data_IF_592579930235
#
_entry.id   IF_592579930235
#
_cell.length_a   1.000
_cell.length_b   1.000
_cell.length_c   1.000
_cell.angle_alpha   90.00
_cell.angle_beta   90.00
_cell.angle_gamma   90.00
#
_symmetry.space_group_name_H-M   'P 1'
#
loop_
_entity.id
_entity.type
_entity.pdbx_description
1 polymer ?
#
# COMPACT_ATOMS: atom_id res chain seq x y z
N UNK A 1 21.63 37.81 23.08
CA UNK A 1 20.32 36.81 22.46
C UNK A 1 21.43 36.49 20.90
N UNK A 2 21.71 35.33 20.93
CA UNK A 2 22.40 34.94 19.74
C UNK A 2 20.97 34.38 18.60
N UNK A 3 21.36 35.02 17.47
CA UNK A 3 20.30 33.78 15.90
C UNK A 3 21.18 33.28 15.55
N UNK A 4 20.39 32.17 15.80
CA UNK A 4 20.62 30.64 15.35
C UNK A 4 20.85 30.78 13.79
N UNK A 5 21.62 31.20 13.19
CA UNK A 5 21.75 30.71 11.83
C UNK A 5 21.77 29.37 11.39
N UNK A 6 20.34 28.97 11.35
CA UNK A 6 20.32 27.55 10.60
C UNK A 6 21.17 27.09 9.47
N UNK A 7 22.24 26.61 8.79
CA UNK A 7 22.57 26.37 7.60
C UNK A 7 21.53 26.15 6.74
N UNK A 8 21.71 26.98 5.73
CA UNK A 8 20.36 26.45 4.74
C UNK A 8 21.37 25.63 3.92
N UNK A 9 20.64 24.63 3.92
CA UNK A 9 21.37 23.12 3.36
C UNK A 9 21.25 23.19 1.72
N UNK A 10 22.03 23.94 0.90
CA UNK A 10 22.14 24.36 -0.43
C UNK A 10 22.38 23.37 -1.16
N UNK A 11 21.24 22.44 -1.60
CA UNK A 11 20.89 21.30 -2.06
C UNK A 11 20.57 21.88 -3.69
N UNK A 12 21.90 22.62 -3.96
CA UNK A 12 21.82 23.04 -6.05
C UNK A 12 22.07 22.35 -6.90
N UNK A 13 21.00 21.49 -6.73
CA UNK A 13 21.11 20.68 -8.26
C UNK A 13 20.13 19.18 -8.01
N UNK A 14 19.87 18.67 -6.69
CA UNK A 14 19.42 17.75 -6.19
C UNK A 14 18.18 17.99 -6.90
N UNK A 15 17.47 16.78 -7.39
CA UNK A 15 15.69 16.43 -7.57
C UNK A 15 15.16 16.19 -6.22
N UNK A 16 15.49 16.09 -5.24
CA UNK A 16 14.87 15.39 -3.88
C UNK A 16 14.38 13.88 -4.34
N UNK A 17 13.26 13.17 -4.02
CA UNK A 17 12.76 12.21 -3.91
C UNK A 17 11.26 12.20 -4.43
N UNK A 18 11.47 10.84 -5.17
CA UNK A 18 10.08 10.14 -5.78
C UNK A 18 9.46 9.35 -4.41
N UNK A 19 8.36 9.40 -3.79
CA UNK A 19 7.91 8.70 -2.99
C UNK A 19 6.62 7.92 -3.93
N UNK A 20 7.04 7.00 -3.39
CA UNK A 20 5.85 5.71 -4.69
C UNK A 20 5.45 4.69 -3.87
N UNK A 21 4.18 4.22 -4.54
CA UNK A 21 3.42 2.90 -3.54
C UNK A 21 3.04 2.41 -4.92
N UNK A 22 2.59 0.69 -4.81
CA UNK A 22 2.32 0.38 -5.95
C UNK A 22 1.03 -1.00 -5.40
N UNK A 23 0.27 -0.89 -5.47
CA UNK A 23 -1.00 -1.93 -5.80
C UNK A 23 -0.76 -2.49 -6.85
N UNK A 24 -0.82 -3.90 -6.30
CA UNK A 24 -0.63 -5.50 -6.98
C UNK A 24 -1.39 -6.74 -6.81
N UNK A 25 -1.16 -7.50 -7.67
CA UNK A 25 -2.15 -8.78 -8.02
C UNK A 25 -1.83 -9.75 -7.17
N UNK A 26 -0.66 -9.53 -6.10
CA UNK A 26 -0.29 -10.35 -5.26
C UNK A 26 1.50 -10.50 -4.72
N UNK A 27 1.97 -11.41 -3.88
CA UNK A 27 2.84 -10.21 -3.10
C UNK A 27 4.69 -10.82 -3.67
N UNK A 28 4.55 -11.46 -5.03
CA UNK A 28 5.68 -11.78 -5.81
C UNK A 28 5.63 -11.97 -6.88
N UNK A 29 6.62 -10.90 -7.96
CA UNK A 29 6.52 -11.19 -8.92
C UNK A 29 7.11 -11.70 -9.98
N UNK A 30 8.32 -12.61 -9.08
CA UNK A 30 8.89 -14.10 -9.19
C UNK A 30 7.85 -14.99 -9.47
N UNK A 31 6.49 -15.17 -9.31
CA UNK A 31 5.73 -15.88 -9.43
C UNK A 31 4.54 -14.99 -10.25
N UNK A 32 5.01 -14.36 -11.00
CA UNK A 32 4.31 -13.41 -12.04
C UNK A 32 3.51 -12.70 -11.72
N UNK A 33 3.61 -12.30 -10.58
CA UNK A 33 2.36 -11.12 -9.87
C UNK A 33 2.84 -9.77 -10.86
N UNK A 34 1.95 -8.65 -10.23
CA UNK A 34 2.20 -7.38 -11.62
C UNK A 34 1.69 -6.40 -10.73
N UNK A 35 2.20 -5.32 -10.97
CA UNK A 35 1.67 -4.15 -10.59
C UNK A 35 0.28 -3.61 -11.36
N UNK A 36 -0.44 -3.10 -10.59
CA UNK A 36 -2.06 -3.05 -11.39
C UNK A 36 -2.24 -1.28 -11.00
N UNK A 37 -1.85 -0.41 -10.21
CA UNK A 37 -1.87 0.82 -10.06
C UNK A 37 -0.47 1.51 -9.50
N UNK A 38 -0.09 2.56 -10.07
CA UNK A 38 1.26 3.07 -9.49
C UNK A 38 0.67 4.98 -8.98
N UNK A 39 0.91 5.37 -7.39
CA UNK A 39 0.46 6.30 -7.22
C UNK A 39 2.32 6.78 -6.67
N UNK A 40 2.34 7.73 -6.97
CA UNK A 40 3.91 8.73 -6.95
C UNK A 40 3.85 10.34 -6.65
N UNK A 41 4.53 10.23 -5.58
CA UNK A 41 4.39 11.63 -4.90
C UNK A 41 5.96 12.45 -5.14
N UNK A 42 6.28 13.83 -5.93
CA UNK A 42 7.61 14.39 -6.03
C UNK A 42 7.46 15.06 -4.63
N UNK A 43 8.71 15.09 -4.01
CA UNK A 43 9.17 15.83 -2.62
C UNK A 43 10.42 16.28 -2.67
N UNK A 44 10.84 17.60 -2.59
CA UNK A 44 11.93 18.69 -2.85
C UNK A 44 12.70 18.34 -1.82
N UNK A 45 13.74 18.62 -1.80
CA UNK A 45 14.94 17.94 -1.19
C UNK A 45 14.91 18.57 0.90
N UNK A 46 14.16 19.44 0.60
CA UNK A 46 13.86 20.19 2.19
C UNK A 46 12.43 19.14 3.28
N UNK A 47 12.24 18.28 2.19
CA UNK A 47 10.37 17.62 2.63
C UNK A 47 9.26 18.32 2.08
N UNK A 48 9.48 19.32 1.46
CA UNK A 48 8.27 19.92 0.59
C UNK A 48 7.50 19.65 -0.60
N UNK A 49 6.59 19.18 -0.71
CA UNK A 49 5.57 18.47 -1.28
C UNK A 49 5.59 19.17 -2.94
N UNK A 50 6.10 18.50 -4.10
CA UNK A 50 5.74 19.69 -5.74
C UNK A 50 4.72 18.90 -6.36
N UNK A 51 4.63 17.75 -6.94
CA UNK A 51 3.77 17.32 -7.78
C UNK A 51 3.45 15.80 -7.45
N UNK A 52 1.82 15.14 -7.58
CA UNK A 52 1.48 14.11 -7.54
C UNK A 52 1.22 13.09 -9.20
N UNK A 53 1.10 11.83 -9.30
CA UNK A 53 0.86 11.51 -10.34
C UNK A 53 0.14 9.83 -9.86
N UNK A 54 -0.67 9.63 -10.52
CA UNK A 54 -1.49 8.63 -10.12
C UNK A 54 -1.60 7.66 -11.82
N UNK A 55 -1.72 6.41 -11.88
CA UNK A 55 -2.38 5.44 -13.17
C UNK A 55 -2.16 4.21 -12.32
N UNK A 56 -3.55 3.40 -12.83
CA UNK A 56 -3.67 2.17 -13.32
C UNK A 56 -2.90 1.71 -14.29
N UNK A 57 -2.52 0.16 -14.29
CA UNK A 57 -1.89 -0.61 -15.07
C UNK A 57 -2.36 -1.95 -15.43
N UNK A 58 -2.72 -1.69 -16.72
CA UNK A 58 -3.51 -3.41 -17.13
C UNK A 58 -2.41 -4.13 -17.09
N UNK A 59 -3.15 -5.44 -16.94
CA UNK A 59 -2.78 -7.05 -16.62
C UNK A 59 -3.39 -7.82 -17.25
N UNK A 60 -2.75 -8.79 -17.74
CA UNK A 60 -3.72 -10.12 -18.62
C UNK A 60 -3.73 -11.38 -17.85
N UNK A 61 -3.88 -10.79 -16.44
CA UNK A 61 -4.12 -12.53 -14.94
C UNK A 61 -4.95 -12.07 -14.13
N UNK A 62 -5.15 -12.82 -13.55
CA UNK A 62 -6.07 -12.52 -12.08
C UNK A 62 -5.53 -11.10 -11.68
N UNK A 63 -6.17 -9.99 -10.83
CA UNK A 63 -6.14 -8.80 -10.39
C UNK A 63 -5.60 -8.94 -8.92
N UNK A 64 -5.84 -10.40 -8.47
CA UNK A 64 -5.74 -10.48 -6.98
C UNK A 64 -6.82 -9.85 -5.90
N UNK A 65 -6.07 -9.29 -4.89
CA UNK A 65 -6.77 -8.91 -3.36
C UNK A 65 -7.66 -7.84 -3.93
N UNK A 66 -8.45 -7.67 -4.66
CA UNK A 66 -9.74 -6.54 -5.09
C UNK A 66 -10.43 -5.90 -3.89
N UNK A 67 -10.29 -6.98 -2.72
CA UNK A 67 -11.19 -6.33 -1.35
C UNK A 67 -10.26 -5.51 -0.39
N UNK A 68 -9.14 -5.55 -0.91
CA UNK A 68 -7.64 -4.91 -0.08
C UNK A 68 -7.72 -3.39 -0.97
N UNK A 69 -7.55 -3.78 -2.07
CA UNK A 69 -6.99 -2.30 -3.07
C UNK A 69 -7.97 -1.91 -4.00
N UNK A 70 -9.36 -2.18 -3.93
CA UNK A 70 -10.86 -1.81 -4.30
C UNK A 70 -10.98 -1.53 -6.17
N UNK A 71 -9.31 -1.44 -6.82
CA UNK A 71 -9.33 -2.30 -8.27
C UNK A 71 -10.38 -2.83 -8.41
N UNK A 72 -11.08 -2.57 -9.37
CA UNK A 72 -11.64 -3.89 -10.47
C UNK A 72 -11.13 -4.11 -11.41
N UNK A 73 -11.57 -5.10 -12.28
CA UNK A 73 -11.13 -6.00 -13.19
C UNK A 73 -11.91 -4.98 -14.27
N UNK A 74 -12.57 -4.00 -14.41
CA UNK A 74 -13.33 -3.05 -15.15
C UNK A 74 -12.37 -1.76 -15.52
N UNK A 75 -12.06 -1.86 -14.83
CA UNK A 75 -11.26 0.06 -14.91
C UNK A 75 -10.23 -0.38 -15.44
N UNK A 76 -9.22 -1.36 -15.19
CA UNK A 76 -8.07 -2.17 -16.00
C UNK A 76 -8.35 -2.31 -17.35
N UNK A 77 -9.71 -2.74 -18.05
CA UNK A 77 -9.76 -2.51 -19.09
C UNK A 77 -8.95 -1.66 -20.29
N UNK A 78 -9.27 -0.38 -19.65
CA UNK A 78 -8.95 0.71 -20.31
C UNK A 78 -7.48 1.80 -19.56
N UNK A 79 -7.03 0.63 -18.96
CA UNK A 79 -5.58 1.48 -18.36
C UNK A 79 -4.85 1.13 -19.11
N UNK A 80 -3.37 2.10 -19.27
CA UNK A 80 -2.37 1.88 -20.38
C UNK A 80 -1.22 0.52 -19.23
N UNK A 81 -0.83 -0.68 -20.06
CA UNK A 81 0.22 -1.43 -20.19
C UNK A 81 1.18 -1.12 -19.51
N UNK A 82 2.33 -1.66 -18.79
CA UNK A 82 3.72 -1.17 -18.02
C UNK A 82 4.31 -0.20 -19.27
N UNK A 83 4.50 -0.75 -20.44
CA UNK A 83 5.51 -0.42 -21.74
C UNK A 83 4.74 0.91 -21.85
N UNK A 84 3.60 1.31 -21.98
CA UNK A 84 2.66 2.98 -22.26
C UNK A 84 3.27 3.73 -21.19
N UNK A 85 3.60 3.31 -19.96
CA UNK A 85 3.57 4.56 -18.90
C UNK A 85 5.41 4.10 -18.85
N UNK A 86 6.24 3.33 -19.06
CA UNK A 86 7.42 3.16 -18.45
C UNK A 86 8.53 4.27 -18.77
N UNK A 87 8.02 4.76 -19.88
CA UNK A 87 9.17 5.93 -20.09
C UNK A 87 8.56 6.89 -19.61
N UNK A 88 7.51 7.77 -19.15
CA UNK A 88 7.02 8.44 -18.21
C UNK A 88 7.57 8.32 -16.46
N UNK A 89 7.14 7.15 -16.35
CA UNK A 89 7.28 6.64 -14.98
C UNK A 89 9.31 7.21 -14.64
N UNK A 90 10.05 6.35 -16.11
CA UNK A 90 11.56 6.77 -16.00
C UNK A 90 11.80 8.17 -15.96
N UNK A 91 11.11 9.00 -16.71
CA UNK A 91 11.75 10.75 -16.69
C UNK A 91 11.10 11.06 -15.13
N UNK A 92 9.64 10.86 -14.62
CA UNK A 92 9.61 11.33 -12.93
C UNK A 92 10.12 10.33 -12.26
N UNK A 93 11.28 9.38 -12.20
CA UNK A 93 12.11 8.66 -11.21
C UNK A 93 13.52 9.09 -11.31
N UNK A 94 13.65 9.28 -12.37
CA UNK A 94 15.53 9.73 -13.11
C UNK A 94 15.89 10.97 -12.35
N UNK A 95 16.52 10.73 -11.35
CA UNK A 95 17.48 11.58 -10.54
C UNK A 95 16.78 11.64 -9.45
N UNK A 96 15.80 11.40 -8.79
CA UNK A 96 15.11 10.98 -7.53
C UNK A 96 15.39 9.86 -6.68
N UNK A 97 15.31 10.26 -5.70
CA UNK A 97 15.21 9.06 -4.49
C UNK A 97 14.60 8.38 -4.63
N UNK A 98 14.54 6.68 -5.03
CA UNK A 98 13.18 6.60 -4.69
C UNK A 98 12.88 6.07 -3.21
N UNK A 99 11.53 6.77 -2.93
CA UNK A 99 11.00 6.11 -1.26
C UNK A 99 9.73 5.30 -2.00
N UNK A 100 9.44 4.51 -0.47
CA UNK A 100 8.47 3.99 -0.63
C UNK A 100 8.00 3.61 1.16
N UNK A 101 6.94 3.12 1.73
CA UNK A 101 6.66 2.81 3.05
C UNK A 101 7.57 1.26 3.71
N UNK A 102 7.31 0.79 2.47
CA UNK A 102 7.94 -0.96 2.37
C UNK A 102 9.09 -0.57 1.15
N UNK A 103 10.12 -0.39 0.92
CA UNK A 103 11.02 -0.05 -0.30
C UNK A 103 11.41 -1.62 -1.15
N UNK A 104 11.85 -2.90 0.09
CA UNK A 104 11.60 -4.00 -0.40
C UNK A 104 10.82 -4.73 -1.11
N UNK A 105 9.68 -3.93 -0.75
CA UNK A 105 8.32 -5.00 -1.52
C UNK A 105 8.46 -3.77 -3.17
N UNK A 106 8.08 -2.92 -2.70
CA UNK A 106 7.86 -1.57 -4.63
C UNK A 106 8.72 -1.79 -5.11
N UNK A 107 9.76 -1.75 -4.40
CA UNK A 107 11.38 -1.83 -5.78
C UNK A 107 11.36 -2.90 -6.37
N UNK A 108 10.76 -4.45 -5.84
CA UNK A 108 10.98 -5.40 -6.38
C UNK A 108 10.07 -5.61 -7.92
N UNK A 109 8.78 -4.86 -7.55
CA UNK A 109 7.96 -4.67 -8.83
C UNK A 109 8.07 -3.86 -10.06
N UNK A 110 8.49 -2.54 -9.77
CA UNK A 110 9.36 -1.64 -10.30
C UNK A 110 10.87 -2.30 -11.03
N UNK A 111 11.62 -3.02 -10.27
CA UNK A 111 12.60 -3.40 -11.07
C UNK A 111 11.91 -4.85 -12.05
N UNK A 112 10.90 -5.85 -11.52
CA UNK A 112 10.43 -6.57 -12.16
C UNK A 112 9.85 -6.14 -13.54
N UNK A 113 9.07 -5.11 -13.61
CA UNK A 113 8.34 -4.43 -14.79
C UNK A 113 9.19 -3.85 -15.52
N UNK A 114 10.32 -2.83 -15.35
CA UNK A 114 11.54 -2.70 -15.82
C UNK A 114 12.02 -3.81 -16.94
N UNK A 115 12.50 -5.01 -16.41
CA UNK A 115 13.10 -6.21 -17.06
C UNK A 115 12.22 -6.60 -17.56
N UNK A 116 10.87 -6.86 -17.61
CA UNK A 116 10.12 -7.11 -18.61
C UNK A 116 10.21 -7.03 -19.76
N UNK A 117 10.75 -5.37 -19.93
CA UNK A 117 10.77 -4.71 -21.29
C UNK A 117 12.40 -4.69 -21.30
N UNK A 118 13.26 -5.35 -21.25
CA UNK A 118 14.63 -5.62 -20.92
C UNK A 118 15.41 -4.53 -20.72
N UNK A 119 14.89 -4.26 -19.70
CA UNK A 119 15.91 -2.64 -18.99
C UNK A 119 16.24 -3.24 -17.42
N UNK A 120 17.95 -2.41 -17.34
CA UNK A 120 17.41 -3.05 -15.65
C UNK A 120 17.29 -1.13 -15.53
N UNK A 121 17.60 -0.54 -14.00
CA UNK A 121 17.40 0.51 -13.55
C UNK A 121 17.94 0.88 -12.66
N UNK A 122 18.85 1.95 -12.27
CA UNK A 122 19.51 2.40 -11.07
C UNK A 122 19.02 2.16 -9.74
N UNK A 123 17.62 1.94 -9.68
CA UNK A 123 17.06 1.37 -8.01
C UNK A 123 17.65 0.64 -7.52
N UNK A 124 18.73 1.18 -6.20
CA UNK A 124 19.34 -0.02 -5.42
C UNK A 124 19.38 0.51 -3.99
N UNK A 125 20.68 -0.43 -2.99
CA UNK A 125 20.56 0.16 -1.76
C UNK A 125 20.92 1.68 -1.26
N UNK A 126 21.69 2.25 -2.40
CA UNK A 126 22.24 3.75 -2.21
C UNK A 126 21.33 4.31 -2.44
N UNK A 127 20.17 4.44 -3.47
CA UNK A 127 19.28 5.32 -4.58
C UNK A 127 18.08 4.97 -3.62
N UNK A 128 17.44 4.40 -3.04
CA UNK A 128 16.50 3.62 -2.03
C UNK A 128 16.61 3.94 -0.69
N UNK A 129 14.91 4.47 -0.26
CA UNK A 129 14.87 4.70 1.23
C UNK A 129 13.09 4.01 1.29
N UNK A 130 13.65 3.34 2.86
CA UNK A 130 12.37 3.39 3.44
C UNK A 130 12.10 3.84 4.77
N UNK A 131 10.56 4.39 4.64
CA UNK A 131 9.99 5.00 5.81
C UNK A 131 9.52 4.36 6.71
N UNK A 132 9.31 2.82 6.29
CA UNK A 132 8.84 2.29 7.54
C UNK A 132 10.12 1.43 8.02
N UNK A 133 11.33 1.50 8.04
CA UNK A 133 12.45 1.40 8.73
C UNK A 133 13.49 2.21 9.08
N UNK A 134 12.98 3.48 8.57
CA UNK A 134 13.69 5.08 9.22
C UNK A 134 12.35 5.09 10.45
N UNK A 135 11.07 5.35 10.27
CA UNK A 135 10.14 5.24 11.54
C UNK A 135 10.59 4.14 12.71
N UNK A 136 10.90 3.29 12.78
CA UNK A 136 11.01 2.34 13.13
C UNK A 136 12.80 2.78 14.52
N UNK A 137 13.31 3.35 13.36
CA UNK A 137 14.58 3.64 14.30
C UNK A 137 14.48 5.25 15.08
N UNK A 138 13.47 5.68 14.03
CA UNK A 138 13.44 7.39 14.74
C UNK A 138 12.59 7.57 15.72
N UNK A 139 11.02 6.96 15.75
CA UNK A 139 9.85 7.04 16.63
C UNK A 139 9.55 5.78 16.90
N UNK A 140 10.27 4.83 16.65
CA UNK A 140 9.73 3.13 17.49
C UNK A 140 8.53 2.26 16.90
N UNK A 141 7.63 3.27 16.33
CA UNK A 141 6.76 2.48 14.89
C UNK A 141 6.91 2.42 13.74
N UNK A 142 5.94 1.74 13.07
CA UNK A 142 6.39 1.03 11.80
C UNK A 142 4.93 0.30 11.09
N UNK A 143 4.09 0.82 11.25
CA UNK A 143 3.27 0.46 10.06
C UNK A 143 2.60 1.77 9.89
N UNK A 144 1.95 1.86 8.70
CA UNK A 144 2.05 3.54 7.86
C UNK A 144 0.62 3.84 8.73
N UNK A 145 0.06 3.20 9.04
CA UNK A 145 -0.88 3.54 9.80
C UNK A 145 -0.61 4.37 11.49
N UNK A 146 0.39 3.19 12.20
CA UNK A 146 0.78 4.55 13.23
C UNK A 146 1.61 4.81 13.00
N UNK A 147 2.38 5.52 12.40
CA UNK A 147 3.06 6.55 11.78
C UNK A 147 2.46 8.06 11.80
N UNK A 148 1.32 7.35 10.75
CA UNK A 148 0.08 8.25 10.36
C UNK A 148 -0.76 8.95 11.46
N UNK A 149 -1.20 7.91 12.87
CA UNK A 149 -1.33 8.34 14.14
C UNK A 149 -0.22 8.47 14.87
N UNK A 150 1.10 8.52 14.96
CA UNK A 150 1.78 9.13 15.83
C UNK A 150 1.90 10.29 15.48
N UNK A 151 1.77 10.82 13.83
CA UNK A 151 1.70 12.61 13.24
C UNK A 151 0.95 13.32 12.82
N UNK A 152 -0.55 12.47 13.55
CA UNK A 152 -1.34 13.46 12.62
C UNK A 152 -1.94 13.74 11.65
N UNK A 153 -1.43 12.42 10.16
CA UNK A 153 -1.38 12.69 9.06
C UNK A 153 -2.49 11.48 8.61
N UNK A 154 -3.31 12.74 8.43
CA UNK A 154 -4.86 11.85 7.30
C UNK A 154 -4.49 11.09 6.46
N UNK A 155 -5.00 9.92 6.23
CA UNK A 155 -5.29 9.10 4.87
C UNK A 155 -6.96 8.43 4.45
N UNK A 156 -7.37 9.01 4.33
CA UNK A 156 -8.90 8.53 3.91
C UNK A 156 -9.47 7.49 2.74
N UNK A 157 -8.45 7.40 1.96
CA UNK A 157 -8.38 6.19 0.75
C UNK A 157 -7.10 5.56 1.12
N UNK A 158 -7.41 5.05 2.11
CA UNK A 158 -6.35 4.35 1.99
C UNK A 158 -5.95 2.66 1.54
N UNK A 159 -5.16 2.28 0.83
CA UNK A 159 -5.24 1.07 0.00
C UNK A 159 -5.28 1.33 -1.41
N UNK A 160 -5.45 3.51 -1.36
CA UNK A 160 -5.00 3.43 -2.80
C UNK A 160 -3.79 3.79 -2.68
N UNK A 161 -2.78 4.04 -4.16
CA UNK A 161 -1.23 3.85 -4.73
C UNK A 161 -0.82 5.42 -3.70
N UNK A 162 -2.05 5.95 -4.31
CA UNK A 162 -1.77 7.77 -4.73
C UNK A 162 -1.89 8.17 -2.81
N UNK A 163 -2.99 8.08 -1.89
CA UNK A 163 -3.20 7.96 -0.50
C UNK A 163 -2.16 7.41 0.07
N UNK A 164 -1.72 5.95 0.00
CA UNK A 164 -0.86 5.77 0.59
C UNK A 164 0.70 6.09 0.05
N UNK A 165 1.11 6.74 -0.86
CA UNK A 165 2.36 7.76 -1.36
C UNK A 165 2.02 9.32 -1.35
N UNK A 166 0.98 9.57 -0.88
CA UNK A 166 1.17 10.62 -0.87
C UNK A 166 1.29 10.77 1.15
N UNK A 167 0.40 9.98 2.07
CA UNK A 167 1.07 9.61 3.32
C UNK A 167 2.11 9.55 4.04
N UNK A 168 2.76 8.81 2.96
CA UNK A 168 4.44 8.54 3.57
C UNK A 168 5.07 9.57 2.87
N UNK A 169 4.58 10.38 1.60
CA UNK A 169 5.51 11.68 2.01
C UNK A 169 5.33 12.74 2.85
N UNK A 170 4.15 12.76 3.28
CA UNK A 170 3.95 13.33 4.81
C UNK A 170 4.50 13.25 6.07
N UNK A 171 4.86 11.74 5.98
CA UNK A 171 5.51 10.64 6.90
C UNK A 171 7.15 11.31 6.57
N UNK A 172 7.67 11.36 5.22
CA UNK A 172 8.91 11.52 4.56
C UNK A 172 9.20 12.69 5.34
N UNK A 173 8.43 13.73 5.25
CA UNK A 173 9.10 15.29 5.80
C UNK A 173 9.27 15.14 7.22
N UNK A 174 8.21 14.46 8.54
CA UNK A 174 8.25 14.23 10.04
C UNK A 174 9.42 13.54 10.22
N UNK A 175 9.83 12.48 9.08
CA UNK A 175 11.12 11.69 9.54
C UNK A 175 12.39 12.94 9.46
N UNK A 176 12.43 13.78 8.47
CA UNK A 176 13.04 15.00 8.76
C UNK A 176 13.62 15.93 9.36
N UNK A 177 11.57 16.36 9.95
CA UNK A 177 11.61 17.47 10.92
C UNK A 177 12.39 16.64 12.64
N UNK A 178 11.73 15.28 12.71
CA UNK A 178 12.49 14.59 13.70
C UNK A 178 14.37 13.85 13.62
N UNK A 179 14.82 14.05 12.49
CA UNK A 179 16.16 14.07 12.35
C UNK A 179 17.19 14.67 11.16
N UNK A 180 17.21 16.17 10.96
CA UNK A 180 17.36 16.90 10.17
C UNK A 180 18.74 16.42 9.24
N UNK A 181 19.85 16.26 10.54
CA UNK A 181 21.18 16.09 10.16
C UNK A 181 21.84 14.57 10.17
N UNK A 182 20.86 13.39 10.00
CA UNK A 182 20.54 11.88 9.66
C UNK A 182 21.28 12.23 8.32
N UNK A 183 22.82 11.45 7.93
CA UNK A 183 23.57 11.76 6.98
C UNK A 183 22.97 10.37 5.67
N UNK A 184 21.80 9.78 6.02
CA UNK A 184 21.30 9.06 5.36
C UNK A 184 20.55 9.91 4.18
N UNK A 185 19.65 11.24 4.45
CA UNK A 185 19.80 12.34 3.86
C UNK A 185 20.21 12.65 2.60
N UNK A 186 21.24 13.66 2.84
CA UNK A 186 22.30 13.90 1.74
C UNK A 186 22.70 12.75 1.04
N UNK A 187 23.48 11.67 1.37
CA UNK A 187 23.84 10.48 0.46
C UNK A 187 23.45 9.43 -0.21
N UNK A 188 22.01 9.58 -0.20
CA UNK A 188 20.93 9.08 -0.96
C UNK A 188 20.62 10.56 -2.20
N UNK A 189 20.05 11.49 -1.83
CA UNK A 189 20.58 12.18 -3.04
C UNK A 189 21.13 12.31 -3.88
N UNK A 190 22.78 12.51 -3.57
CA UNK A 190 23.74 12.91 -4.09
C UNK A 190 23.82 11.45 -4.95
N UNK A 191 23.59 10.29 -4.63
CA UNK A 191 23.90 8.72 -5.27
C UNK A 191 22.63 8.75 -5.89
N UNK A 192 21.39 9.37 -6.31
CA UNK A 192 20.41 9.52 -6.73
C UNK A 192 20.37 10.13 -8.23
N UNK A 193 21.21 11.49 -8.22
CA UNK A 193 21.94 12.54 -9.20
C UNK A 193 22.73 12.13 -9.93
N UNK A 194 23.37 11.34 -9.40
CA UNK A 194 24.91 10.18 -10.07
C UNK A 194 24.07 9.07 -10.90
N UNK A 195 22.97 8.30 -10.31
CA UNK A 195 22.34 7.43 -10.70
C UNK A 195 21.61 8.04 -11.89
N UNK A 196 20.82 9.10 -11.81
CA UNK A 196 20.27 10.23 -12.87
C UNK A 196 21.12 9.87 -14.44
N UNK A 197 22.09 9.75 -15.10
CA UNK A 197 22.85 9.38 -15.99
C UNK A 197 22.63 8.20 -16.67
N UNK A 198 22.54 7.09 -15.50
CA UNK A 198 22.21 5.60 -15.73
C UNK A 198 20.51 5.20 -15.69
N UNK A 199 20.03 5.94 -15.95
CA UNK A 199 18.37 5.56 -16.43
C UNK A 199 18.49 5.12 -17.85
N UNK A 200 17.95 3.89 -18.04
CA UNK A 200 17.90 3.79 -19.63
C UNK A 200 17.16 4.75 -20.35
N UNK A 201 17.17 4.64 -21.72
CA UNK A 201 16.39 5.34 -22.71
C UNK A 201 15.31 4.14 -23.53
N UNK A 202 14.54 4.49 -22.79
CA UNK A 202 12.71 3.49 -23.84
C UNK A 202 12.09 4.34 -24.64
N UNK A 203 12.75 4.27 -25.80
CA UNK A 203 12.52 4.45 -27.12
C UNK A 203 11.54 3.75 -27.83
N UNK A 204 11.48 2.53 -27.62
CA UNK A 204 10.60 1.39 -28.43
C UNK A 204 9.03 1.34 -28.32
N UNK A 205 9.00 1.83 -27.28
CA UNK A 205 7.39 1.73 -26.63
C UNK A 205 6.31 2.88 -26.96
N UNK A 206 5.64 3.15 -27.43
CA UNK A 206 4.83 4.35 -28.13
C UNK A 206 4.12 4.78 -26.13
N UNK A 207 4.38 6.15 -25.81
CA UNK A 207 3.39 6.80 -24.54
C UNK A 207 2.21 6.25 -24.56
N UNK A 208 1.70 5.96 -23.52
CA UNK A 208 -0.03 5.92 -23.37
C UNK A 208 -0.63 7.36 -22.18
N UNK A 209 -1.26 7.77 -22.12
CA UNK A 209 -2.03 8.43 -21.04
C UNK A 209 -2.17 7.54 -20.03
N UNK A 210 -1.28 8.18 -18.67
CA UNK A 210 -2.25 7.97 -17.51
C UNK A 210 -3.35 8.01 -17.28
N UNK A 211 -3.96 6.86 -16.52
CA UNK A 211 -5.53 6.61 -16.60
C UNK A 211 -5.34 6.50 -14.63
N UNK A 212 -6.01 7.93 -13.72
CA UNK A 212 -6.29 7.47 -12.37
C UNK A 212 -7.36 6.99 -12.46
N UNK A 213 -7.58 6.48 -11.06
CA UNK A 213 -8.09 5.63 -10.18
C UNK A 213 -9.61 6.60 -10.17
N UNK A 214 -10.54 5.76 -10.72
CA UNK A 214 -11.79 6.32 -10.83
C UNK A 214 -12.62 7.09 -9.07
N UNK A 215 -12.12 6.47 -7.91
CA UNK A 215 -12.39 7.18 -6.48
C UNK A 215 -11.85 8.23 -6.45
N UNK A 216 -10.79 8.55 -7.32
CA UNK A 216 -10.09 9.59 -7.11
C UNK A 216 -10.76 10.89 -7.92
N UNK A 217 -10.57 10.57 -9.08
CA UNK A 217 -11.66 11.57 -9.98
C UNK A 217 -12.87 12.03 -9.37
N UNK A 218 -13.58 10.67 -9.04
CA UNK A 218 -15.18 10.86 -8.60
C UNK A 218 -15.24 11.68 -7.38
N UNK A 219 -13.90 11.57 -6.16
CA UNK A 219 -13.78 12.14 -5.24
C UNK A 219 -13.54 13.58 -5.39
N UNK A 220 -12.83 14.25 -6.33
CA UNK A 220 -12.17 15.09 -6.95
C UNK A 220 -13.67 16.34 -7.61
N UNK A 221 -14.07 15.42 -8.19
CA UNK A 221 -15.48 15.93 -8.60
C UNK A 221 -16.77 16.52 -7.31
N UNK A 222 -16.38 15.41 -6.55
CA UNK A 222 -17.62 15.50 -5.20
C UNK A 222 -17.01 16.43 -4.85
N UNK A 223 -15.87 16.31 -4.28
CA UNK A 223 -15.12 17.62 -3.29
C UNK A 223 -15.91 18.93 -3.79
N UNK A 224 -16.11 19.12 -4.76
CA UNK A 224 -16.49 20.31 -5.32
C UNK A 224 -18.44 20.56 -5.58
N UNK A 225 -18.80 18.62 -5.73
CA UNK A 225 -20.31 18.58 -5.69
C UNK A 225 -20.75 17.91 -4.60
N UNK A 226 -20.39 18.41 -3.32
CA UNK A 226 -20.76 17.03 -2.48
C UNK A 226 -22.16 16.65 -2.33
N UNK A 227 -22.44 14.96 -2.52
CA UNK A 227 -23.28 14.05 -2.13
C UNK A 227 -23.56 12.56 -2.57
N UNK A 228 -23.14 11.56 -2.16
CA UNK A 228 -23.85 10.23 -1.91
C UNK A 228 -23.88 9.51 -2.87
N UNK A 229 -22.82 8.06 -2.80
CA UNK A 229 -22.83 6.91 -2.23
C UNK A 229 -23.21 5.42 -3.37
N UNK A 230 -22.47 4.37 -3.28
CA UNK A 230 -22.87 3.11 -3.83
C UNK A 230 -22.97 3.25 -5.29
N UNK A 231 -22.49 2.05 -6.22
CA UNK A 231 -22.37 0.37 -5.74
C UNK A 231 -21.77 -0.26 -7.26
N UNK A 232 -20.80 -1.66 -6.54
CA UNK A 232 -20.60 -2.53 -5.93
C UNK A 232 -20.04 -3.82 -6.25
N UNK A 233 -19.62 -4.35 -5.53
CA UNK A 233 -19.30 -5.96 -5.77
C UNK A 233 -19.39 -7.44 -6.82
N UNK A 234 -18.87 -8.22 -7.46
CA UNK A 234 -19.01 -9.54 -6.91
C UNK A 234 -17.63 -10.03 -7.76
N UNK A 235 -16.78 -11.19 -7.29
CA UNK A 235 -16.50 -12.52 -7.75
C UNK A 235 -15.41 -12.22 -9.10
N UNK A 236 -13.91 -12.99 -9.31
CA UNK A 236 -13.65 -13.79 -8.25
C UNK A 236 -11.83 -13.68 -8.87
N UNK A 237 -10.72 -14.60 -8.55
CA UNK A 237 -10.87 -15.89 -7.84
C UNK A 237 -8.91 -15.71 -6.98
N UNK A 238 -9.60 -16.00 -5.83
CA UNK A 238 -8.40 -16.64 -4.95
C UNK A 238 -9.15 -17.39 -3.83
N UNK A 239 -9.18 -19.06 -3.48
CA UNK A 239 -9.92 -19.26 -2.30
C UNK A 239 -9.79 -18.76 -1.02
N UNK A 240 -10.24 -17.61 -0.96
CA UNK A 240 -10.93 -17.63 0.24
C UNK A 240 -12.27 -17.07 -0.13
N UNK A 241 -13.25 -17.80 0.00
CA UNK A 241 -14.84 -17.22 -0.02
C UNK A 241 -15.20 -15.81 0.43
N UNK A 242 -15.77 -15.45 -0.45
CA UNK A 242 -16.19 -14.00 -0.20
C UNK A 242 -16.84 -13.99 0.37
N UNK A 243 -17.33 -12.78 1.44
CA UNK A 243 -18.10 -12.29 2.15
C UNK A 243 -19.27 -12.05 1.51
N UNK A 244 -20.58 -12.79 1.54
CA UNK A 244 -21.42 -12.01 1.01
C UNK A 244 -21.75 -10.46 1.69
N UNK A 245 -22.38 -9.26 0.78
CA UNK A 245 -22.63 -8.38 0.90
C UNK A 245 -23.27 -8.19 2.53
N UNK A 246 -24.61 -8.74 2.84
CA UNK A 246 -25.27 -9.31 3.64
C UNK A 246 -25.19 -9.59 4.73
N UNK A 247 -23.05 -10.04 4.62
CA UNK A 247 -23.32 -11.09 5.77
C UNK A 247 -23.07 -10.80 7.18
N UNK A 248 -23.51 -11.19 8.42
CA UNK A 248 -23.88 -10.71 9.65
C UNK A 248 -23.13 -12.17 10.38
N UNK A 249 -22.30 -11.16 11.35
CA UNK A 249 -22.33 -12.57 12.92
C UNK A 249 -23.39 -12.21 13.84
N UNK A 250 -23.94 -13.26 14.61
CA UNK A 250 -24.74 -13.09 15.53
C UNK A 250 -24.51 -13.42 16.93
N UNK A 251 -25.22 -13.48 17.48
CA UNK A 251 -24.77 -14.01 19.34
C UNK A 251 -24.79 -15.15 18.71
N UNK A 252 -23.73 -16.42 19.70
CA UNK A 252 -23.56 -17.53 19.12
C UNK A 252 -22.86 -18.08 18.05
N UNK A 253 -22.15 -17.44 16.48
CA UNK A 253 -21.82 -17.35 16.40
C UNK A 253 -20.11 -18.01 16.49
N UNK A 254 -19.48 -18.96 16.01
CA UNK A 254 -18.53 -19.79 16.22
C UNK A 254 -17.01 -18.90 15.70
N UNK A 255 -16.69 -18.67 16.13
CA UNK A 255 -15.08 -17.65 14.94
C UNK A 255 -13.84 -18.71 15.77
N UNK A 256 -13.06 -18.52 15.03
CA UNK A 256 -11.41 -19.04 15.04
C UNK A 256 -10.40 -18.35 14.96
N UNK A 257 -9.72 -18.15 15.85
CA UNK A 257 -8.40 -16.74 15.28
C UNK A 257 -7.00 -17.38 15.01
N UNK A 258 -6.41 -17.23 14.47
CA UNK A 258 -4.95 -17.45 13.90
C UNK A 258 -4.48 -17.12 13.14
N UNK A 259 -2.94 -17.44 13.67
CA UNK A 259 -1.35 -16.72 13.66
C UNK A 259 -1.02 -15.43 14.99
N UNK A 260 -0.18 -14.68 14.50
CA UNK A 260 0.33 -13.81 15.67
C UNK A 260 -0.41 -12.29 15.43
N UNK A 261 -1.50 -12.40 16.10
CA UNK A 261 -2.34 -11.06 16.03
C UNK A 261 -1.30 -10.16 16.58
N UNK A 262 -2.04 -8.92 16.22
CA UNK A 262 -1.54 -7.48 17.18
C UNK A 262 -2.37 -6.88 18.25
N UNK A 263 -3.34 -7.39 18.46
CA UNK A 263 -4.22 -7.78 20.05
C UNK A 263 -3.01 -8.85 20.77
N UNK A 264 -3.08 -9.18 21.71
CA UNK A 264 -3.19 -10.59 22.41
C UNK A 264 -4.24 -10.76 21.88
N UNK A 265 -4.32 -12.78 22.19
CA UNK A 265 -4.92 -13.28 21.72
C UNK A 265 -6.07 -13.61 23.20
N UNK A 266 -5.50 -13.57 24.40
CA UNK A 266 -6.54 -13.20 25.20
C UNK A 266 -7.37 -12.55 25.45
N UNK A 267 -7.29 -11.27 24.81
CA UNK A 267 -7.75 -9.64 25.12
C UNK A 267 -9.00 -9.51 24.06
N UNK A 268 -8.60 -10.12 22.57
CA UNK A 268 -9.60 -10.41 21.70
C UNK A 268 -10.58 -11.63 22.06
N UNK A 269 -9.77 -12.82 22.58
CA UNK A 269 -10.80 -14.00 22.97
C UNK A 269 -12.18 -13.11 24.27
N UNK A 270 -11.88 -12.44 24.97
CA UNK A 270 -12.49 -12.23 26.20
C UNK A 270 -13.11 -10.67 25.26
N UNK A 271 -12.94 -10.07 24.31
CA UNK A 271 -13.89 -9.02 23.44
C UNK A 271 -15.03 -9.67 22.69
N UNK A 272 -14.32 -10.72 22.17
CA UNK A 272 -15.53 -11.47 21.34
C UNK A 272 -16.58 -12.23 22.09
N UNK A 273 -16.13 -12.69 22.91
CA UNK A 273 -16.97 -13.58 24.11
C UNK A 273 -18.00 -12.27 24.62
N UNK A 274 -17.34 -10.86 24.71
CA UNK A 274 -18.54 -10.09 25.88
C UNK A 274 -19.34 -9.35 24.43
N UNK A 275 -19.25 -9.80 23.39
CA UNK A 275 -20.03 -9.52 22.41
C UNK A 275 -21.28 -11.08 22.21
N UNK A 276 -20.86 -12.13 22.74
CA UNK A 276 -21.53 -13.28 22.66
C UNK A 276 -21.48 -14.27 21.28
N UNK A 277 -20.16 -13.99 21.09
CA UNK A 277 -19.76 -14.90 20.30
C UNK A 277 -18.57 -15.79 20.78
N UNK A 278 -18.60 -16.76 20.17
CA UNK A 278 -17.65 -18.26 20.94
C UNK A 278 -16.93 -18.39 20.14
N UNK A 279 -15.50 -17.91 20.98
CA UNK A 279 -14.54 -18.01 20.26
C UNK A 279 -13.96 -20.02 20.40
N UNK A 280 -13.37 -20.45 19.41
CA UNK A 280 -13.11 -21.93 18.96
C UNK A 280 -11.38 -22.23 18.87
N UNK A 281 -10.93 -23.33 19.23
CA UNK A 281 -9.61 -22.98 19.68
C UNK A 281 -9.34 -23.93 18.23
N UNK A 282 -9.99 -24.51 17.21
CA UNK A 282 -9.84 -25.47 16.08
C UNK A 282 -11.46 -24.80 14.46
N UNK A 283 -10.91 -25.36 13.51
CA UNK A 283 -11.65 -24.91 12.95
C UNK A 283 -12.80 -26.40 12.37
N UNK A 284 -14.13 -26.24 12.80
CA UNK A 284 -14.89 -27.23 12.52
C UNK A 284 -16.13 -26.58 11.62
N UNK A 285 -17.05 -27.73 10.99
CA UNK A 285 -18.21 -27.03 10.12
C UNK A 285 -19.17 -26.37 10.86
N UNK A 286 -19.15 -25.96 12.37
CA UNK A 286 -20.11 -25.19 12.71
C UNK A 286 -19.36 -23.80 12.97
N UNK A 287 -17.97 -23.26 12.59
CA UNK A 287 -17.30 -22.22 12.42
C UNK A 287 -17.73 -20.96 11.53
N UNK A 288 -18.09 -20.26 11.72
CA UNK A 288 -18.92 -19.23 11.08
C UNK A 288 -18.18 -18.45 10.64
N UNK A 289 -16.63 -18.08 10.86
CA UNK A 289 -15.71 -16.95 10.69
C UNK A 289 -14.36 -17.66 11.09
N UNK A 290 -13.44 -17.45 10.03
CA UNK A 290 -12.27 -17.92 10.96
C UNK A 290 -11.01 -16.23 10.57
N UNK A 291 -10.49 -15.80 11.76
CA UNK A 291 -9.81 -14.63 11.42
C UNK A 291 -8.62 -15.08 12.04
N UNK A 292 -7.64 -14.21 10.82
CA UNK A 292 -6.14 -14.55 10.58
C UNK A 292 -5.22 -13.48 10.69
N UNK A 293 -4.20 -13.02 11.46
CA UNK A 293 -3.47 -12.46 10.91
C UNK A 293 -3.08 -12.10 9.69
N UNK A 294 -2.89 -13.01 8.72
CA UNK A 294 -2.29 -12.84 7.39
C UNK A 294 -3.74 -14.28 6.64
N UNK A 295 -4.72 -13.63 6.52
CA UNK A 295 -6.09 -14.23 5.55
C UNK A 295 -6.09 -15.31 4.64
N UNK A 296 -4.08 -14.99 3.48
CA UNK A 296 -4.14 -15.98 2.60
C UNK A 296 -2.67 -16.97 2.86
N UNK A 297 -2.44 -17.24 4.68
CA UNK A 297 -1.66 -18.20 5.67
C UNK A 297 -2.18 -19.53 4.61
N UNK A 298 -0.88 -20.28 4.78
CA UNK A 298 -1.10 -21.68 4.37
C UNK A 298 -1.06 -22.44 5.89
N UNK A 299 -1.10 -21.86 6.70
CA UNK A 299 -1.36 -22.74 8.34
C UNK A 299 -2.59 -23.32 7.95
N UNK A 300 -2.67 -24.46 8.86
CA UNK A 300 -3.58 -25.76 9.35
C UNK A 300 -4.85 -25.53 9.35
N UNK A 301 -5.14 -24.37 10.21
CA UNK A 301 -6.29 -23.78 10.56
C UNK A 301 -6.81 -22.73 9.07
N UNK A 302 -6.34 -22.25 8.52
CA UNK A 302 -6.94 -21.39 7.28
C UNK A 302 -6.87 -22.74 5.87
N UNK A 303 -6.34 -23.40 5.89
CA UNK A 303 -6.34 -24.48 5.00
C UNK A 303 -7.82 -25.25 5.52
N UNK A 304 -8.15 -26.09 6.53
CA UNK A 304 -9.42 -26.82 7.02
C UNK A 304 -10.25 -25.28 7.02
N UNK A 305 -9.89 -24.47 6.78
CA UNK A 305 -11.36 -23.36 6.94
C UNK A 305 -11.31 -23.60 5.14
N UNK A 306 -10.54 -23.08 4.41
CA UNK A 306 -10.60 -23.01 2.86
C UNK A 306 -11.22 -24.82 2.82
N UNK A 307 -11.31 -25.54 3.31
CA UNK A 307 -11.52 -27.11 2.54
C UNK A 307 -13.22 -27.52 3.34
N UNK A 308 -13.41 -26.48 4.35
CA UNK A 308 -14.97 -26.44 4.59
C UNK A 308 -15.81 -25.52 3.81
N UNK A 309 -14.93 -24.27 3.26
CA UNK A 309 -16.27 -23.26 3.23
C UNK A 309 -16.41 -21.82 3.75
N UNK A 310 -15.50 -21.99 5.08
CA UNK A 310 -15.25 -20.95 5.50
C UNK A 310 -14.51 -19.57 5.61
N UNK A 311 -15.42 -18.51 5.25
CA UNK A 311 -14.80 -17.28 5.31
C UNK A 311 -13.44 -17.07 5.95
N UNK A 312 -12.25 -16.68 5.76
CA UNK A 312 -11.28 -16.05 6.22
C UNK A 312 -10.88 -14.41 6.56
N UNK A 313 -11.04 -13.80 7.22
CA UNK A 313 -10.80 -12.42 7.51
C UNK A 313 -9.16 -12.26 7.81
N UNK A 314 -9.12 -10.50 7.89
CA UNK A 314 -7.80 -10.32 8.62
C UNK A 314 -8.36 -9.51 9.59
N UNK A 315 -7.56 -8.87 10.97
CA UNK A 315 -7.99 -8.25 12.05
C UNK A 315 -8.60 -7.15 11.62
N UNK A 316 -8.44 -5.84 10.86
CA UNK A 316 -8.71 -4.94 10.54
C UNK A 316 -10.51 -5.19 10.44
N UNK A 317 -11.06 -6.09 9.36
CA UNK A 317 -12.49 -6.74 9.49
C UNK A 317 -13.13 -7.02 10.64
N UNK A 318 -12.56 -7.46 11.43
CA UNK A 318 -12.92 -7.58 12.69
C UNK A 318 -12.76 -6.50 13.66
N UNK A 319 -11.78 -5.37 13.50
CA UNK A 319 -12.16 -4.05 14.36
C UNK A 319 -12.88 -3.38 13.51
N UNK A 320 -13.44 -3.35 12.62
CA UNK A 320 -14.02 -2.69 11.51
C UNK A 320 -16.07 -3.48 11.77
N UNK A 321 -16.03 -4.71 11.78
CA UNK A 321 -17.23 -5.39 12.35
C UNK A 321 -17.56 -5.02 13.82
N UNK A 322 -16.94 -5.07 15.00
CA UNK A 322 -16.73 -4.57 15.91
C UNK A 322 -17.75 -3.19 16.36
N UNK A 323 -16.81 -2.12 15.41
CA UNK A 323 -17.18 -0.98 15.95
C UNK A 323 -18.66 -0.88 14.85
N UNK A 324 -19.21 -1.37 14.47
CA UNK A 324 -20.53 -1.09 13.23
C UNK A 324 -21.41 -1.88 13.80
N UNK A 325 -20.86 -3.06 15.15
CA UNK A 325 -22.02 -4.08 15.97
C UNK A 325 -22.59 -4.63 14.98
N UNK A 326 -22.25 -6.10 16.28
CA UNK A 326 -22.90 -7.90 15.72
C UNK A 326 -24.79 -7.00 16.01
N UNK A 327 -25.26 -7.46 14.57
CA UNK A 327 -26.57 -7.50 14.54
C UNK A 327 -27.10 -8.33 15.15
N UNK A 328 -28.53 -7.65 15.66
CA UNK A 328 -29.59 -8.54 16.51
C UNK A 328 -30.86 -8.75 14.99
#
# INVERSE_FOLDING_TARGET
MGSSLFPILTYVNSKGYAVVDFETTGLNPARGDRAIEIGLVHVAPDGTLEDEHETLIRVHRDIGAQWIHHISAVELIHAPEFEGIARELRDLLAGRVFVAHNVAFDSKFLLSEYRRLGADIPVNSHTMLCTMKLSRSLIGVGSLADCCREFGIDNEDAHSALSDAHATALLLGRLMDADPEWSGWRRRLDAAEEAGEHWPELTSFERREWLPRRSHVENNLQCMIGGASAIGADDATGFNPPLPKDFRLHVGDKIVLTGSMRQRRSDWEAELESMGLEVRPSVTKQVRLVVAADPYSESTKARKARDYGIPIVAEHWLEQAMVNGIDY
#
